data_IF_463750775842
#
_entry.id   IF_463750775842
#
_cell.length_a   1.000
_cell.length_b   1.000
_cell.length_c   1.000
_cell.angle_alpha   90.00
_cell.angle_beta   90.00
_cell.angle_gamma   90.00
#
_symmetry.space_group_name_H-M   'P 1'
#
loop_
_entity.id
_entity.type
_entity.pdbx_description
1 polymer ?
#
# COMPACT_ATOMS: atom_id res chain seq x y z
N UNK A 1 -9.72 11.65 -10.69
CA UNK A 1 -9.72 11.20 -9.39
C UNK A 1 -8.21 9.95 -10.49
N UNK A 2 -7.04 10.03 -10.40
CA UNK A 2 -6.59 8.84 -11.16
C UNK A 2 -6.67 7.71 -10.33
N UNK A 3 -6.33 6.73 -10.72
CA UNK A 3 -6.50 5.33 -10.05
C UNK A 3 -5.41 5.08 -9.17
N UNK A 4 -4.09 5.81 -9.19
CA UNK A 4 -2.84 6.30 -8.77
C UNK A 4 -3.45 6.60 -7.04
N UNK A 5 -4.17 7.86 -7.36
CA UNK A 5 -4.45 8.67 -6.03
C UNK A 5 -6.04 7.45 -5.13
N UNK A 6 -6.21 7.37 -6.09
CA UNK A 6 -7.33 6.44 -5.20
C UNK A 6 -6.61 5.15 -4.21
N UNK A 7 -5.56 4.42 -4.91
CA UNK A 7 -5.31 3.42 -4.37
C UNK A 7 -4.17 4.22 -3.49
N UNK A 8 -3.25 5.20 -3.50
CA UNK A 8 -2.39 5.84 -2.43
C UNK A 8 -3.66 6.14 -1.10
N UNK A 9 -4.58 6.95 -1.62
CA UNK A 9 -5.51 7.61 -0.36
C UNK A 9 -6.04 6.39 0.35
N UNK A 10 -6.63 5.58 -0.13
CA UNK A 10 -7.23 4.34 0.54
C UNK A 10 -6.11 3.21 1.40
N UNK A 11 -5.23 2.88 0.83
CA UNK A 11 -3.83 2.14 1.34
C UNK A 11 -3.82 2.81 2.82
N UNK A 12 -2.99 3.75 2.24
CA UNK A 12 -3.28 5.15 3.58
C UNK A 12 -3.67 5.25 4.87
N UNK A 13 -4.93 5.11 4.40
CA UNK A 13 -6.40 5.33 5.55
C UNK A 13 -6.44 4.03 6.02
N UNK A 14 -6.07 3.07 5.42
CA UNK A 14 -6.43 1.17 5.50
C UNK A 14 -5.02 0.77 7.05
N UNK A 15 -3.80 1.23 6.69
CA UNK A 15 -2.74 1.19 7.24
C UNK A 15 -2.85 2.04 8.46
N UNK A 16 -3.23 3.40 7.92
CA UNK A 16 -3.38 4.22 9.60
C UNK A 16 -4.70 3.43 11.03
N UNK A 17 -5.60 3.22 10.16
CA UNK A 17 -6.61 2.26 10.80
C UNK A 17 -5.95 1.24 11.88
N UNK A 18 -4.71 0.33 10.96
CA UNK A 18 -4.23 -0.71 11.22
C UNK A 18 -2.68 -0.25 12.82
N UNK A 19 -3.21 1.22 13.24
CA UNK A 19 -2.05 1.50 14.23
C UNK A 19 -0.46 1.49 13.26
N UNK A 20 0.13 1.05 12.54
CA UNK A 20 1.19 1.36 11.84
C UNK A 20 1.76 2.72 11.66
N UNK A 21 3.36 2.54 12.52
CA UNK A 21 3.80 3.60 12.74
C UNK A 21 3.58 4.61 10.87
N UNK A 22 3.67 6.04 10.85
CA UNK A 22 3.52 6.36 9.91
C UNK A 22 4.65 6.50 8.99
N UNK A 23 6.13 6.15 9.26
CA UNK A 23 6.93 5.50 8.67
C UNK A 23 6.78 4.38 8.16
N UNK A 24 6.01 3.56 8.30
CA UNK A 24 5.66 1.87 7.16
C UNK A 24 4.13 2.43 6.79
N UNK A 25 3.64 3.53 6.51
CA UNK A 25 2.18 3.89 5.85
C UNK A 25 2.85 4.18 5.12
N UNK A 26 3.82 5.42 5.28
CA UNK A 26 4.35 6.04 3.87
C UNK A 26 5.06 5.11 2.51
N UNK A 27 6.00 3.93 3.14
CA UNK A 27 6.52 2.85 2.88
C UNK A 27 5.56 1.94 2.10
N UNK A 28 4.68 1.65 2.56
CA UNK A 28 3.06 0.75 2.25
C UNK A 28 2.02 1.48 1.15
N UNK A 29 2.56 2.94 0.85
CA UNK A 29 1.58 3.69 -0.19
C UNK A 29 2.49 3.67 -1.09
N UNK A 30 4.28 3.99 -0.50
CA UNK A 30 5.23 3.82 -1.92
C UNK A 30 5.00 2.50 -2.94
N UNK A 31 4.85 1.46 -1.84
CA UNK A 31 5.07 0.25 -2.37
C UNK A 31 3.62 -0.05 -3.02
N UNK A 32 2.77 0.31 -3.24
CA UNK A 32 1.48 0.44 -3.32
C UNK A 32 1.01 0.49 -4.60
N UNK A 33 1.88 2.18 -4.81
CA UNK A 33 1.40 2.50 -5.61
C UNK A 33 2.72 2.33 -7.11
N UNK A 34 3.82 1.99 -6.49
CA UNK A 34 4.97 1.03 -7.35
C UNK A 34 4.29 -0.28 -7.98
N UNK A 35 3.92 -1.04 -7.44
CA UNK A 35 2.86 -2.31 -7.92
C UNK A 35 2.11 -2.17 -8.27
N UNK A 36 1.23 -0.97 -8.62
CA UNK A 36 0.55 -0.39 -9.65
C UNK A 36 0.97 0.12 -10.70
N UNK A 37 1.76 0.89 -10.88
CA UNK A 37 3.13 1.59 -12.32
C UNK A 37 3.04 0.32 -13.00
N UNK A 38 4.05 -0.51 -12.09
CA UNK A 38 4.67 -2.15 -12.85
C UNK A 38 3.98 -3.50 -12.82
N UNK A 39 2.64 -2.93 -13.13
CA UNK A 39 1.63 -3.93 -12.92
C UNK A 39 0.99 -3.61 -14.23
N UNK A 40 1.30 -4.64 -15.50
CA UNK A 40 0.53 -3.90 -16.55
C UNK A 40 -1.20 -4.26 -16.62
N UNK A 41 -1.19 -5.05 -16.13
CA UNK A 41 -2.96 -5.43 -15.71
C UNK A 41 -3.68 -6.49 -14.48
N UNK A 42 -4.63 -6.07 -13.79
CA UNK A 42 -4.67 -6.15 -12.39
C UNK A 42 -5.91 -7.49 -13.06
N UNK A 43 -6.43 -8.39 -12.32
CA UNK A 43 -7.28 -8.99 -12.17
C UNK A 43 -8.64 -7.91 -11.81
N UNK A 44 -9.33 -8.19 -12.96
CA UNK A 44 -10.69 -7.37 -12.48
C UNK A 44 -11.32 -7.18 -11.39
N UNK A 45 -11.47 -6.17 -10.47
CA UNK A 45 -11.73 -5.97 -9.25
C UNK A 45 -10.78 -6.06 -7.94
N UNK A 46 -9.80 -6.50 -8.31
CA UNK A 46 -8.65 -6.95 -6.86
C UNK A 46 -7.32 -6.27 -7.04
N UNK A 47 -7.42 -5.10 -7.83
CA UNK A 47 -6.30 -3.88 -8.00
C UNK A 47 -5.40 -3.21 -6.72
N UNK A 48 -7.00 -3.25 -5.83
CA UNK A 48 -7.04 -2.55 -5.08
C UNK A 48 -6.40 -3.77 -3.24
N UNK A 49 -6.85 -4.80 -3.48
CA UNK A 49 -6.68 -6.27 -2.69
C UNK A 49 -5.09 -6.33 -2.91
N UNK A 50 -4.58 -6.70 -4.09
CA UNK A 50 -3.22 -6.58 -4.14
C UNK A 50 -1.95 -5.48 -4.10
N UNK A 51 -2.57 -4.66 -4.21
CA UNK A 51 -1.57 -3.66 -4.06
C UNK A 51 -1.63 -3.44 -2.26
N UNK A 52 -2.79 -3.28 -1.36
CA UNK A 52 -2.98 -3.74 -0.29
C UNK A 52 -2.19 -4.11 0.43
N UNK A 53 -1.87 -5.64 -0.11
CA UNK A 53 -1.30 -7.11 0.33
C UNK A 53 0.35 -6.46 0.66
N UNK A 54 0.61 -6.04 -0.89
CA UNK A 54 2.11 -5.67 -0.67
C UNK A 54 2.22 -4.46 -0.06
N UNK A 55 1.82 -3.37 0.10
CA UNK A 55 1.64 -2.17 1.06
C UNK A 55 1.92 -2.77 2.78
N UNK A 56 0.67 -3.70 3.08
CA UNK A 56 0.76 -4.18 4.41
C UNK A 56 1.85 -5.42 4.50
N UNK A 57 2.27 -6.18 3.63
CA UNK A 57 4.05 -6.67 3.55
C UNK A 57 5.04 -5.89 4.42
N UNK A 58 5.43 -4.97 3.03
CA UNK A 58 5.99 -3.63 3.08
C UNK A 58 5.87 -3.03 4.60
N UNK A 59 4.68 -2.74 5.39
CA UNK A 59 4.42 -2.12 6.72
C UNK A 59 4.56 -2.48 7.52
N UNK A 60 4.35 -4.36 7.72
CA UNK A 60 5.19 -5.07 8.54
C UNK A 60 6.20 -5.58 9.26
N UNK A 61 7.16 -5.64 7.58
CA UNK A 61 8.84 -5.37 7.71
C UNK A 61 8.95 -4.21 8.08
N UNK A 62 8.75 -2.99 7.79
CA UNK A 62 9.22 -1.81 8.17
C UNK A 62 8.49 -1.47 9.77
N UNK A 63 7.32 -2.14 10.57
CA UNK A 63 7.42 -2.01 12.12
C UNK A 63 7.87 -2.97 12.41
N UNK A 64 8.78 -3.87 11.88
CA UNK A 64 9.57 -5.36 12.45
C UNK A 64 11.35 -4.47 12.84
N UNK A 65 11.50 -3.95 11.45
CA UNK A 65 12.62 -3.06 11.28
C UNK A 65 12.51 -1.77 11.88
N UNK A 66 12.67 -2.08 14.09
CA UNK A 66 12.65 -0.80 14.67
C UNK A 66 14.45 -0.70 14.66
N UNK A 67 14.86 0.49 14.31
CA UNK A 67 16.34 0.49 14.38
C UNK A 67 17.03 0.30 15.82
#
# INVERSE_FOLDING_TARGET
MHPREFIAKHIKATLEKEEFPPHAVSLGVKEATFFFDRTPSFAKGKVFDECLKAARAVARVAKKAKP
#
